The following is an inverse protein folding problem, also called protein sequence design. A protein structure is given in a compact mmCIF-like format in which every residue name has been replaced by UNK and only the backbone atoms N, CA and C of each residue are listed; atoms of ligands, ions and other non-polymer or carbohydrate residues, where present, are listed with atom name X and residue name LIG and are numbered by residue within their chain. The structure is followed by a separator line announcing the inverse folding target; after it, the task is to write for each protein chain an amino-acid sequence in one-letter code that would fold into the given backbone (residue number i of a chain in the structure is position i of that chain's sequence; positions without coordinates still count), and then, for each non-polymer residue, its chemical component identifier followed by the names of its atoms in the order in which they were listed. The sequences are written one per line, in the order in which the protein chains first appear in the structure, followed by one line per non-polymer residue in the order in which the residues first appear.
data_IF_467673601547
#
_entry.id   IF_467673601547
#
_cell.length_a   1.000
_cell.length_b   1.000
_cell.length_c   1.000
_cell.angle_alpha   90.00
_cell.angle_beta   90.00
_cell.angle_gamma   90.00
#
_symmetry.space_group_name_H-M   'P 1'
#
loop_
_entity.id
_entity.type
_entity.pdbx_description
1 polymer ?
#
# COMPACT_ATOMS: atom_id res chain seq x y z
N UNK A 1 40.24 -37.85 13.33
CA UNK A 1 38.93 -38.07 12.44
C UNK A 1 37.76 -37.34 12.64
N UNK A 2 37.58 -36.91 13.92
CA UNK A 2 36.24 -35.89 14.49
C UNK A 2 35.63 -34.75 13.65
N UNK A 3 36.64 -33.97 13.09
CA UNK A 3 36.50 -32.54 12.48
C UNK A 3 35.74 -32.54 11.44
N UNK A 4 36.05 -33.98 10.10
CA UNK A 4 35.14 -33.67 8.76
C UNK A 4 33.62 -33.86 9.52
N UNK A 5 33.24 -34.77 10.16
CA UNK A 5 31.49 -34.56 11.21
C UNK A 5 31.13 -33.87 11.43
N UNK A 6 32.27 -33.37 12.11
CA UNK A 6 31.75 -31.67 13.01
C UNK A 6 31.34 -30.85 12.13
N UNK A 7 31.87 -30.39 11.15
CA UNK A 7 32.03 -29.79 10.23
C UNK A 7 30.76 -29.75 8.97
N UNK A 8 30.48 -31.17 8.88
CA UNK A 8 29.26 -31.46 7.96
C UNK A 8 28.26 -31.32 8.73
N UNK A 9 27.50 -31.55 10.15
CA UNK A 9 26.61 -31.39 10.79
C UNK A 9 26.50 -29.58 11.12
N UNK A 10 27.68 -29.13 10.84
CA UNK A 10 27.56 -27.67 11.16
C UNK A 10 26.58 -26.89 10.06
N UNK A 11 27.83 -27.49 8.95
CA UNK A 11 26.74 -27.04 6.96
C UNK A 11 25.39 -27.78 6.93
N UNK A 12 25.01 -28.65 7.34
CA UNK A 12 23.78 -28.81 7.35
C UNK A 12 22.71 -28.39 8.17
N UNK A 13 23.27 -28.13 9.35
CA UNK A 13 22.37 -27.11 10.44
C UNK A 13 22.25 -25.46 9.48
N UNK A 14 23.31 -25.11 9.04
CA UNK A 14 23.47 -23.61 8.54
C UNK A 14 22.05 -23.63 7.09
N UNK A 15 21.98 -25.06 6.91
CA UNK A 15 21.08 -24.99 5.55
C UNK A 15 19.95 -25.36 5.92
N UNK A 16 19.54 -26.18 7.53
CA UNK A 16 18.15 -25.89 7.82
C UNK A 16 17.84 -24.34 8.22
N UNK A 17 18.68 -23.42 8.65
CA UNK A 17 18.55 -22.13 9.74
C UNK A 17 18.37 -21.34 8.17
N UNK A 18 19.19 -20.83 7.09
CA UNK A 18 18.96 -20.52 5.86
C UNK A 18 17.85 -20.53 5.23
N UNK A 19 17.12 -22.19 5.18
CA UNK A 19 15.79 -22.51 4.83
C UNK A 19 14.88 -21.44 5.34
N UNK A 20 14.82 -20.42 4.86
CA UNK A 20 13.66 -19.36 4.89
C UNK A 20 12.56 -20.04 3.94
N UNK A 21 11.39 -19.94 4.46
CA UNK A 21 9.65 -20.47 3.74
C UNK A 21 9.75 -18.96 3.06
N UNK A 22 9.30 -18.86 1.57
CA UNK A 22 9.04 -18.10 0.72
C UNK A 22 7.65 -17.76 1.89
N UNK A 23 7.33 -16.77 2.21
CA UNK A 23 6.45 -15.58 2.57
C UNK A 23 5.58 -15.65 1.65
N UNK A 24 4.51 -15.64 1.61
CA UNK A 24 3.23 -15.68 1.01
C UNK A 24 2.83 -13.96 0.63
N UNK A 25 3.18 -13.47 -0.15
CA UNK A 25 2.77 -11.93 -0.11
C UNK A 25 1.37 -11.58 -0.28
N UNK A 26 0.86 -10.73 0.32
CA UNK A 26 -0.86 -10.61 0.50
C UNK A 26 -1.08 -9.94 -1.03
N UNK A 27 -2.05 -9.82 -1.63
CA UNK A 27 -2.60 -9.17 -2.76
C UNK A 27 -2.41 -7.83 -3.13
N UNK A 28 -1.96 -7.50 -2.18
CA UNK A 28 -2.26 -5.66 -1.70
C UNK A 28 -0.86 -5.61 -2.29
N UNK A 29 0.78 -6.11 -1.65
CA UNK A 29 1.72 -5.87 -1.18
C UNK A 29 2.78 -5.24 -2.66
N UNK A 30 1.90 -6.18 -4.00
CA UNK A 30 3.05 -5.86 -5.10
C UNK A 30 2.71 -4.06 -5.38
N UNK A 31 1.50 -3.79 -5.07
CA UNK A 31 1.02 -2.45 -5.35
C UNK A 31 1.52 -1.68 -4.42
N UNK A 32 1.41 -1.77 -3.21
CA UNK A 32 2.11 -1.18 -1.98
C UNK A 32 3.54 -0.92 -2.70
N UNK A 33 4.42 -2.16 -2.51
CA UNK A 33 5.47 -2.04 -3.22
C UNK A 33 6.05 -0.98 -4.32
N UNK A 34 5.32 -1.08 -5.40
CA UNK A 34 5.23 0.09 -6.34
C UNK A 34 4.70 1.46 -5.93
N UNK A 35 3.78 1.88 -5.22
CA UNK A 35 3.00 3.07 -4.44
C UNK A 35 3.74 4.01 -3.73
N UNK A 36 4.32 2.85 -2.80
CA UNK A 36 4.72 3.95 -1.64
C UNK A 36 6.09 4.50 -1.45
N UNK A 37 7.12 4.09 -2.54
CA UNK A 37 8.39 4.47 -2.74
C UNK A 37 8.16 5.70 -3.39
N UNK A 38 7.55 6.12 -4.26
CA UNK A 38 7.56 7.37 -4.96
C UNK A 38 6.76 8.77 -4.29
N UNK A 39 5.53 8.08 -2.88
CA UNK A 39 4.92 8.65 -2.03
C UNK A 39 6.24 8.99 -1.29
N UNK A 40 6.94 8.24 -1.13
CA UNK A 40 8.17 8.95 0.25
C UNK A 40 9.42 9.63 -0.59
N UNK A 41 9.54 9.07 -1.90
CA UNK A 41 10.89 10.21 -2.27
C UNK A 41 10.80 11.66 -2.73
N UNK A 42 9.01 11.90 -2.55
CA UNK A 42 8.65 13.79 -2.62
C UNK A 42 7.31 13.33 -1.82
N UNK A 43 7.32 13.55 -0.90
CA UNK A 43 6.11 13.52 0.04
C UNK A 43 5.52 14.60 -0.22
N UNK A 44 5.98 16.25 -0.40
CA UNK A 44 5.43 17.08 -0.60
C UNK A 44 4.41 17.61 -1.71
N UNK A 45 5.53 16.89 -3.09
CA UNK A 45 4.63 17.32 -4.46
C UNK A 45 3.91 15.96 -4.61
N UNK A 46 3.94 14.80 -3.49
CA UNK A 46 2.80 13.66 -3.73
C UNK A 46 1.22 14.34 -2.71
N UNK A 47 1.77 14.86 -1.72
CA UNK A 47 0.41 15.36 -1.17
C UNK A 47 -0.04 16.69 -1.70
N UNK A 48 0.91 17.40 -2.10
CA UNK A 48 -0.35 18.85 -3.42
C UNK A 48 -0.83 17.94 -3.99
N UNK A 49 -0.31 17.08 -5.14
CA UNK A 49 -1.03 16.73 -5.79
C UNK A 49 -2.44 15.81 -5.35
N UNK A 50 -2.68 15.38 -4.46
CA UNK A 50 -3.04 14.22 -4.06
C UNK A 50 -4.60 14.86 -3.45
N UNK A 51 -3.89 16.13 -2.37
CA UNK A 51 -4.93 16.75 -2.19
C UNK A 51 -5.98 17.06 -2.99
N UNK A 52 -5.15 18.50 -3.50
CA UNK A 52 -5.65 19.28 -5.32
C UNK A 52 -6.81 17.87 -5.32
N UNK A 53 -6.39 16.75 -5.75
CA UNK A 53 -6.98 16.00 -6.47
C UNK A 53 -9.09 16.00 -5.60
N UNK A 54 -8.23 15.18 -4.47
CA UNK A 54 -9.65 15.08 -3.45
C UNK A 54 -9.89 16.57 -2.97
N UNK A 55 -9.43 17.29 -3.68
CA UNK A 55 -10.42 18.88 -2.87
C UNK A 55 -11.50 18.88 -4.26
N UNK A 56 -11.06 18.94 -5.65
CA UNK A 56 -11.80 18.58 -6.43
C UNK A 56 -13.05 17.46 -6.03
N UNK A 57 -12.93 16.77 -6.31
CA UNK A 57 -13.49 15.39 -6.16
C UNK A 57 -14.36 15.88 -5.07
N UNK A 58 -14.38 16.01 -3.70
CA UNK A 58 -15.23 16.55 -3.32
C UNK A 58 -16.13 17.67 -3.02
N UNK A 59 -15.73 18.78 -4.30
CA UNK A 59 -16.62 20.23 -4.55
C UNK A 59 -17.51 18.91 -5.56
N UNK A 60 -16.72 18.25 -6.31
CA UNK A 60 -18.67 18.25 -7.56
C UNK A 60 -19.17 16.88 -6.27
N UNK A 61 -18.59 15.99 -5.61
CA UNK A 61 -19.51 15.31 -5.02
C UNK A 61 -20.25 16.24 -4.11
N UNK A 62 -20.11 17.24 -3.14
CA UNK A 62 -20.78 17.91 -2.18
C UNK A 62 -22.03 18.88 -3.31
N UNK A 63 -21.09 19.57 -4.09
CA UNK A 63 -22.06 20.36 -5.06
C UNK A 63 -23.43 19.67 -5.92
N UNK A 64 -23.00 18.61 -6.48
CA UNK A 64 -24.31 17.92 -7.03
C UNK A 64 -25.28 17.03 -6.24
N UNK A 65 -24.75 17.11 -4.45
CA UNK A 65 -25.04 16.91 -3.39
C UNK A 65 -26.41 17.69 -3.25
N UNK A 66 -25.77 19.27 -3.07
CA UNK A 66 -26.69 20.20 -2.84
C UNK A 66 -27.66 20.83 -3.58
N UNK A 67 -27.40 20.93 -5.14
CA UNK A 67 -28.27 20.92 -6.55
C UNK A 67 -29.34 19.80 -5.98
N UNK A 68 -29.28 18.41 -5.48
CA UNK A 68 -30.51 17.26 -6.02
C UNK A 68 -30.76 18.13 -4.41
N UNK A 69 -30.60 18.09 -3.33
CA UNK A 69 -31.39 18.66 -2.22
C UNK A 69 -32.06 19.95 -2.44
N UNK A 70 -31.43 20.94 -3.13
CA UNK A 70 -32.38 22.20 -3.82
C UNK A 70 -33.33 21.45 -4.36
N UNK A 71 -33.26 20.80 -5.35
CA UNK A 71 -34.17 19.91 -6.47
C UNK A 71 -35.25 20.08 -5.86
N UNK A 72 -34.96 18.55 -5.04
CA UNK A 72 -35.98 17.81 -3.90
C UNK A 72 -37.01 18.89 -3.33
N UNK A 73 -36.26 19.65 -2.53
CA UNK A 73 -36.89 20.88 -1.46
C UNK A 73 -37.88 21.77 -2.56
N UNK A 74 -37.51 22.22 -3.74
CA UNK A 74 -38.09 22.82 -4.93
C UNK A 74 -39.11 21.74 -5.19
N UNK A 75 -39.01 20.87 -5.58
CA UNK A 75 -40.20 19.74 -6.25
C UNK A 75 -41.56 19.56 -5.13
N UNK A 76 -41.32 19.66 -3.80
CA UNK A 76 -42.19 20.06 -2.73
C UNK A 76 -42.62 20.96 -2.16
N UNK A 77 -42.57 21.95 -2.47
CA UNK A 77 -43.14 23.89 -2.74
C UNK A 77 -43.68 24.33 -4.03
#
# INVERSE_FOLDING_TARGET
MNNKKTYQLLVDKMREVAVIPTQEMGFLTPYYKKIVPRFKHSPWKSAIILSSFFAFLLYFLLGTTLIKLVSLLQFGF
#
